data_IF_529661363830
#
_entry.id   IF_529661363830
#
_cell.length_a   1.000
_cell.length_b   1.000
_cell.length_c   1.000
_cell.angle_alpha   90.00
_cell.angle_beta   90.00
_cell.angle_gamma   90.00
#
_symmetry.space_group_name_H-M   'P 1'
#
loop_
_entity.id
_entity.type
_entity.pdbx_description
1 polymer ?
#
# COMPACT_ATOMS: atom_id res chain seq x y z
N UNK A 1 5.42 20.60 0.52
CA UNK A 1 5.43 21.65 2.10
C UNK A 1 5.56 20.73 3.21
N UNK A 2 6.31 21.15 4.02
CA UNK A 2 6.52 20.41 5.09
C UNK A 2 6.08 21.52 6.25
N UNK A 3 5.22 20.19 7.08
CA UNK A 3 4.53 21.33 8.45
C UNK A 3 5.60 19.84 9.61
N UNK A 4 6.15 20.21 10.38
CA UNK A 4 7.00 19.92 11.77
C UNK A 4 5.73 19.38 12.95
N UNK A 5 4.63 18.80 12.51
CA UNK A 5 3.66 18.33 14.14
C UNK A 5 4.03 17.51 14.60
N UNK A 6 4.53 16.22 14.15
CA UNK A 6 4.83 15.03 14.91
C UNK A 6 6.11 15.31 16.35
N UNK A 7 5.65 15.26 17.54
CA UNK A 7 6.29 15.73 18.31
C UNK A 7 7.02 14.44 18.76
N UNK A 8 8.26 14.44 19.49
CA UNK A 8 8.86 13.32 20.21
C UNK A 8 9.10 13.68 21.74
N UNK A 9 9.91 12.37 22.34
CA UNK A 9 10.12 12.39 23.43
C UNK A 9 11.19 13.70 23.83
N UNK A 10 11.73 14.67 23.02
CA UNK A 10 12.77 15.42 23.27
C UNK A 10 11.85 16.10 23.05
N UNK A 11 10.80 17.14 22.80
CA UNK A 11 9.97 17.94 22.37
C UNK A 11 8.73 17.78 23.33
N UNK A 12 8.51 16.87 24.22
CA UNK A 12 7.15 17.01 25.34
C UNK A 12 7.96 17.46 26.21
N UNK A 13 7.14 17.87 27.25
CA UNK A 13 7.76 18.13 29.00
C UNK A 13 8.14 17.31 30.01
N UNK A 14 6.67 16.31 29.16
CA UNK A 14 7.02 14.59 29.94
C UNK A 14 6.65 13.49 29.24
N UNK A 15 7.74 12.87 28.50
CA UNK A 15 7.27 11.84 27.48
C UNK A 15 6.24 10.77 28.13
N UNK A 16 6.04 10.46 29.61
CA UNK A 16 5.31 9.40 30.15
C UNK A 16 3.74 10.07 30.56
N UNK A 17 3.58 11.06 30.31
CA UNK A 17 2.06 11.55 30.94
C UNK A 17 1.93 12.22 29.61
N UNK A 18 1.94 12.14 28.25
CA UNK A 18 1.29 13.13 27.28
C UNK A 18 -0.21 12.66 26.84
N UNK A 19 -0.93 13.44 26.73
CA UNK A 19 -2.30 13.52 25.86
C UNK A 19 -2.11 13.63 24.50
N UNK A 20 -1.87 12.52 23.74
CA UNK A 20 -1.86 11.44 22.56
C UNK A 20 -2.44 12.23 22.21
N UNK A 21 -4.61 12.17 21.92
CA UNK A 21 -4.95 12.76 21.03
C UNK A 21 -5.08 14.48 21.27
N UNK A 22 -4.86 15.14 22.26
CA UNK A 22 -4.63 16.53 21.71
C UNK A 22 -3.41 16.83 21.30
N UNK A 23 -2.35 16.06 21.10
CA UNK A 23 -1.11 16.04 20.62
C UNK A 23 -1.21 15.92 19.01
N UNK A 24 -2.18 14.86 19.16
CA UNK A 24 -2.63 14.40 17.23
C UNK A 24 -3.42 15.48 16.45
N UNK A 25 -4.19 16.29 17.47
CA UNK A 25 -5.21 17.39 17.15
C UNK A 25 -4.68 18.51 15.69
N UNK A 26 -3.59 18.69 15.62
CA UNK A 26 -3.06 19.94 14.83
C UNK A 26 -3.24 18.90 13.50
N UNK A 27 -2.46 17.90 13.63
CA UNK A 27 -2.64 16.87 12.46
C UNK A 27 -4.01 16.29 12.10
N UNK A 28 -4.64 15.73 12.73
CA UNK A 28 -5.89 15.31 12.84
C UNK A 28 -6.92 16.34 12.01
N UNK A 29 -6.52 17.86 12.29
CA UNK A 29 -7.70 18.93 11.72
C UNK A 29 -7.22 19.10 10.13
N UNK A 30 -6.06 18.78 10.05
CA UNK A 30 -5.53 18.36 8.43
C UNK A 30 -6.37 17.23 7.37
N UNK A 31 -6.70 16.32 8.20
CA UNK A 31 -7.44 15.44 7.55
C UNK A 31 -8.24 15.77 6.40
N UNK A 32 -8.98 16.26 6.64
CA UNK A 32 -10.47 17.08 5.93
C UNK A 32 -10.04 17.16 4.94
N UNK A 33 -8.78 17.66 4.71
CA UNK A 33 -8.21 17.87 3.09
C UNK A 33 -7.01 17.08 2.06
N UNK A 34 -7.09 16.03 2.56
CA UNK A 34 -5.98 14.47 2.44
C UNK A 34 -7.11 13.81 2.15
N UNK A 35 -6.72 13.27 0.76
CA UNK A 35 -7.31 12.37 -0.08
C UNK A 35 -6.60 10.83 -0.07
N UNK A 36 -5.20 10.53 0.62
CA UNK A 36 -5.21 9.37 1.23
C UNK A 36 -3.72 9.86 1.87
N UNK A 37 -3.53 8.77 2.70
CA UNK A 37 -1.87 9.03 3.75
C UNK A 37 -1.29 8.06 3.46
N UNK A 38 0.37 8.70 3.40
CA UNK A 38 1.28 7.12 4.00
C UNK A 38 2.18 7.82 4.83
N UNK A 39 2.07 6.28 5.78
CA UNK A 39 2.72 6.37 7.44
C UNK A 39 3.42 5.62 7.39
N UNK A 40 4.54 5.97 8.32
CA UNK A 40 5.88 4.90 8.07
C UNK A 40 7.53 5.15 7.90
N UNK A 41 7.42 5.71 6.81
CA UNK A 41 8.58 5.95 5.73
C UNK A 41 9.52 7.14 6.61
N UNK A 42 10.32 6.80 6.90
CA UNK A 42 11.10 7.56 8.23
C UNK A 42 10.68 8.05 9.61
N UNK A 43 9.25 7.46 9.52
CA UNK A 43 8.62 7.99 11.25
C UNK A 43 9.88 7.82 12.54
N UNK A 44 10.82 6.85 12.67
CA UNK A 44 11.17 5.83 13.77
C UNK A 44 10.48 5.05 14.95
N UNK A 45 11.35 5.22 15.96
CA UNK A 45 10.59 4.36 17.07
C UNK A 45 10.06 5.03 18.35
N UNK A 46 10.21 6.17 18.16
CA UNK A 46 10.13 7.09 19.46
C UNK A 46 8.92 6.83 20.06
N UNK A 47 8.35 6.79 21.66
CA UNK A 47 7.10 6.34 22.01
C UNK A 47 6.31 7.23 22.19
N UNK A 48 6.57 8.45 21.70
CA UNK A 48 5.28 9.94 22.09
C UNK A 48 5.04 9.67 21.05
N UNK A 49 5.46 10.05 19.49
CA UNK A 49 5.52 9.96 18.27
C UNK A 49 4.90 8.64 17.84
N UNK A 50 4.87 7.21 18.13
CA UNK A 50 3.88 6.47 17.65
C UNK A 50 2.82 6.60 18.22
N UNK A 51 2.84 7.08 19.57
CA UNK A 51 1.61 7.11 20.50
C UNK A 51 0.54 7.93 19.80
N UNK A 52 1.60 8.94 19.48
CA UNK A 52 0.66 10.28 18.23
C UNK A 52 0.37 9.92 17.17
N UNK A 53 1.00 9.23 16.33
CA UNK A 53 0.80 8.33 14.92
C UNK A 53 -0.53 7.54 15.43
N UNK A 54 -0.63 6.61 16.61
CA UNK A 54 -1.50 5.53 16.34
C UNK A 54 -3.30 6.72 16.93
N UNK A 55 -2.94 7.61 17.36
CA UNK A 55 -4.34 8.34 16.98
C UNK A 55 -4.77 9.20 15.85
N UNK A 56 -3.66 9.59 15.00
CA UNK A 56 -3.88 9.89 13.47
C UNK A 56 -4.20 8.78 13.19
N UNK A 57 -4.16 7.49 13.15
CA UNK A 57 -4.55 6.43 12.14
C UNK A 57 -5.92 6.18 12.66
N UNK A 58 -6.62 6.45 13.79
CA UNK A 58 -7.62 6.04 14.32
C UNK A 58 -8.46 6.94 13.98
N UNK A 59 -7.98 8.48 13.60
CA UNK A 59 -9.13 9.34 13.23
C UNK A 59 -8.82 9.32 11.51
N UNK A 60 -8.07 8.80 10.82
CA UNK A 60 -8.38 8.24 9.81
C UNK A 60 -9.29 7.29 9.56
N UNK A 61 -8.75 6.32 10.20
CA UNK A 61 -10.68 5.63 9.83
C UNK A 61 -11.61 5.79 10.08
N UNK A 62 -12.04 6.75 11.44
CA UNK A 62 -13.30 7.81 11.30
C UNK A 62 -13.52 7.93 10.22
N UNK A 63 -13.00 8.76 9.62
CA UNK A 63 -12.86 9.51 8.41
C UNK A 63 -12.73 8.95 7.23
N UNK A 64 -12.71 7.12 6.97
CA UNK A 64 -12.50 6.97 5.83
C UNK A 64 -11.49 6.89 4.93
N UNK A 65 -10.60 7.56 5.18
CA UNK A 65 -9.29 8.13 4.72
C UNK A 65 -8.85 7.04 4.36
N UNK A 66 -8.35 6.66 3.39
CA UNK A 66 -7.71 5.64 2.85
C UNK A 66 -6.23 6.14 3.18
N UNK A 67 -5.25 4.87 3.75
CA UNK A 67 -4.24 4.76 3.65
C UNK A 67 -2.55 4.22 3.53
N UNK A 68 -1.58 3.70 3.58
CA UNK A 68 -0.69 3.24 3.37
C UNK A 68 -0.10 2.90 4.80
N UNK A 69 0.78 1.62 5.02
CA UNK A 69 1.46 1.79 6.37
C UNK A 69 2.92 0.80 6.00
N UNK A 70 3.57 1.48 6.11
CA UNK A 70 4.83 0.87 5.27
C UNK A 70 6.35 1.32 6.44
N UNK A 71 7.28 -0.20 6.31
CA UNK A 71 8.79 0.29 7.52
C UNK A 71 7.99 0.61 8.77
N UNK A 72 8.43 1.48 9.93
CA UNK A 72 7.96 1.76 11.01
C UNK A 72 6.56 1.63 11.85
N UNK A 73 5.49 2.09 10.67
CA UNK A 73 4.20 1.99 10.44
C UNK A 73 4.10 0.76 10.64
N UNK A 74 3.96 -0.44 9.77
CA UNK A 74 3.98 -1.55 10.74
C UNK A 74 3.86 -2.24 11.76
N UNK A 75 4.82 -1.42 12.72
CA UNK A 75 5.08 -1.70 13.81
C UNK A 75 4.15 -1.98 15.13
N UNK A 76 3.36 -0.30 14.57
CA UNK A 76 1.92 -0.44 15.22
C UNK A 76 1.07 -1.15 14.89
N UNK A 77 0.93 -2.01 13.94
CA UNK A 77 0.02 -3.33 13.46
C UNK A 77 0.71 -4.39 14.19
N UNK A 78 1.93 -4.52 14.37
CA UNK A 78 2.66 -5.91 14.83
C UNK A 78 2.31 -5.67 16.38
N UNK A 79 2.36 -4.77 17.35
CA UNK A 79 2.35 -4.32 18.47
C UNK A 79 0.87 -4.65 18.86
N UNK A 80 -0.37 -3.62 18.19
CA UNK A 80 -1.96 -3.64 18.26
C UNK A 80 -2.35 -4.02 16.82
N UNK A 81 -2.63 -5.09 16.02
CA UNK A 81 -3.58 -5.86 15.08
C UNK A 81 -4.83 -5.10 14.83
N UNK A 82 -5.44 -4.78 15.85
CA UNK A 82 -7.08 -4.34 16.25
C UNK A 82 -7.17 -2.71 15.61
N UNK A 83 -5.78 -2.06 15.33
CA UNK A 83 -5.63 -1.09 15.17
C UNK A 83 -6.25 -0.68 13.88
N UNK A 84 -5.93 -1.70 12.77
CA UNK A 84 -6.49 -1.86 11.40
C UNK A 84 -7.32 -2.41 11.22
N UNK A 85 -7.30 -3.50 12.18
CA UNK A 85 -8.18 -5.06 11.91
C UNK A 85 -9.88 -4.12 10.81
N UNK A 86 -10.07 -5.09 9.98
CA UNK A 86 -11.29 -4.82 9.46
C UNK A 86 -11.72 -3.36 8.45
N UNK A 87 -10.49 -2.86 8.80
CA UNK A 87 -10.59 -1.67 8.19
C UNK A 87 -9.82 -2.04 6.27
N UNK A 88 -10.65 -1.72 5.29
CA UNK A 88 -10.81 -2.33 3.89
C UNK A 88 -9.87 -1.46 3.52
N UNK A 89 -9.84 0.00 3.52
CA UNK A 89 -8.71 1.09 2.78
C UNK A 89 -7.60 1.53 3.29
N UNK A 90 -7.20 0.21 3.64
CA UNK A 90 -5.38 0.36 4.32
C UNK A 90 -4.97 -0.59 3.76
N UNK A 91 -3.29 -0.32 2.90
CA UNK A 91 -2.61 -1.02 2.61
C UNK A 91 -1.66 -1.21 3.34
N UNK A 92 -1.30 -2.64 3.44
CA UNK A 92 0.28 -2.58 4.38
C UNK A 92 1.37 -3.36 3.57
N UNK A 93 2.35 -2.73 3.95
CA UNK A 93 3.24 -3.12 2.39
C UNK A 93 4.68 -3.96 3.13
N UNK A 94 4.73 -5.10 4.10
CA UNK A 94 5.65 -5.69 4.44
C UNK A 94 6.51 -6.08 3.54
N UNK A 95 7.84 -6.01 4.12
CA UNK A 95 9.04 -7.07 3.31
C UNK A 95 9.13 -8.21 4.17
N UNK A 96 9.84 -9.36 3.74
CA UNK A 96 9.59 -11.08 4.55
C UNK A 96 9.93 -10.16 5.71
N UNK A 97 11.15 -10.33 6.17
CA UNK A 97 11.02 -10.01 7.81
C UNK A 97 10.09 -8.87 8.72
N UNK A 98 9.78 -7.86 8.22
CA UNK A 98 7.68 -7.17 8.46
C UNK A 98 6.78 -8.47 8.40
N UNK A 99 6.60 -8.88 7.56
CA UNK A 99 5.60 -9.88 7.05
C UNK A 99 5.17 -11.02 8.49
N UNK A 100 7.39 -11.92 8.38
CA UNK A 100 6.88 -12.61 9.60
C UNK A 100 6.79 -12.51 11.30
N UNK A 101 6.95 -10.56 11.28
CA UNK A 101 6.32 -10.35 12.56
C UNK A 101 5.19 -10.41 13.03
N UNK A 102 4.28 -9.55 11.76
CA UNK A 102 2.97 -9.55 11.44
C UNK A 102 2.77 -10.86 11.96
N UNK A 103 2.94 -12.17 10.97
CA UNK A 103 2.29 -13.60 10.90
C UNK A 103 1.97 -14.11 12.34
N UNK A 104 3.34 -13.96 12.93
CA UNK A 104 3.68 -14.32 14.72
C UNK A 104 2.71 -13.94 15.63
N UNK A 105 2.86 -12.19 15.15
CA UNK A 105 1.60 -11.61 16.22
C UNK A 105 0.28 -11.96 15.79
N UNK A 106 -0.46 -12.21 14.86
CA UNK A 106 -1.38 -12.90 14.80
C UNK A 106 -1.84 -14.69 14.74
N UNK A 107 -0.59 -15.18 15.15
CA UNK A 107 -0.34 -16.69 15.48
C UNK A 107 -0.71 -17.19 14.14
N UNK A 108 0.02 -16.42 12.91
CA UNK A 108 -0.20 -17.25 11.60
C UNK A 108 1.04 -18.01 11.34
N UNK A 109 1.14 -19.23 11.13
CA UNK A 109 2.77 -19.97 10.53
C UNK A 109 2.88 -19.56 9.32
N UNK A 110 4.23 -19.01 9.44
CA UNK A 110 4.97 -19.12 7.75
C UNK A 110 5.97 -20.08 8.31
N UNK A 111 5.66 -20.96 6.91
CA UNK A 111 7.00 -21.40 6.43
C UNK A 111 7.96 -21.04 6.63
N UNK A 112 9.21 -21.64 6.63
CA UNK A 112 10.81 -20.70 6.43
C UNK A 112 11.03 -21.32 5.16
N UNK A 113 12.06 -20.75 4.25
CA UNK A 113 12.06 -20.74 3.12
C UNK A 113 12.99 -22.13 3.03
N UNK A 114 13.96 -21.80 3.95
CA UNK A 114 14.29 -23.48 3.60
C UNK A 114 13.41 -24.99 3.46
N UNK A 115 12.26 -24.87 4.24
CA UNK A 115 11.41 -25.78 3.92
C UNK A 115 10.48 -25.78 2.92
N UNK A 116 10.78 -25.37 2.26
CA UNK A 116 10.07 -25.83 0.91
C UNK A 116 10.73 -26.16 0.27
N UNK A 117 10.22 -27.51 -0.26
CA UNK A 117 10.95 -28.25 -1.46
C UNK A 117 10.04 -28.20 -3.02
N UNK A 118 10.59 -27.13 -3.71
CA UNK A 118 9.96 -26.69 -5.26
C UNK A 118 9.52 -25.37 -5.51
N UNK A 119 9.69 -25.00 -6.38
CA UNK A 119 8.84 -23.72 -7.06
C UNK A 119 7.94 -23.16 -6.94
N UNK A 120 6.97 -24.47 -7.31
CA UNK A 120 5.48 -24.32 -7.62
C UNK A 120 4.57 -24.36 -5.92
N UNK A 121 4.99 -24.78 -5.47
CA UNK A 121 5.06 -25.32 -4.06
C UNK A 121 5.27 -24.06 -2.76
N UNK A 122 6.13 -23.18 -3.51
CA UNK A 122 6.55 -22.16 -2.83
C UNK A 122 5.46 -21.10 -2.73
N UNK A 123 5.21 -20.56 -4.42
CA UNK A 123 4.14 -19.63 -4.65
C UNK A 123 3.11 -19.55 -3.89
N UNK A 124 2.44 -21.22 -3.80
CA UNK A 124 1.24 -21.35 -3.28
C UNK A 124 1.26 -21.22 -1.96
N UNK A 125 2.06 -21.61 -1.16
CA UNK A 125 2.43 -21.30 0.33
C UNK A 125 2.62 -19.99 0.87
N UNK A 126 3.32 -19.43 -0.29
CA UNK A 126 3.28 -17.80 0.39
C UNK A 126 2.39 -17.32 -0.53
N UNK A 127 1.56 -17.28 -0.64
CA UNK A 127 0.24 -16.69 -1.45
C UNK A 127 -0.77 -16.82 0.04
N UNK A 128 -0.95 -18.57 -0.03
CA UNK A 128 -1.67 -18.98 1.33
C UNK A 128 -1.65 -18.03 2.54
N UNK A 129 0.09 -17.78 2.81
CA UNK A 129 -0.09 -17.41 4.04
C UNK A 129 -0.25 -15.40 3.95
N UNK A 130 -0.29 -14.95 3.20
CA UNK A 130 -0.69 -13.82 2.36
C UNK A 130 -2.55 -13.61 2.65
N UNK A 131 -3.07 -14.00 1.97
CA UNK A 131 -4.58 -14.30 2.11
C UNK A 131 -5.02 -15.16 3.82
N UNK A 132 -4.03 -15.70 4.80
CA UNK A 132 -4.03 -15.70 6.56
C UNK A 132 -4.22 -14.35 6.82
N UNK A 133 -3.27 -14.01 6.88
CA UNK A 133 -2.89 -12.73 7.36
C UNK A 133 -3.46 -12.10 7.25
N UNK A 134 -3.68 -11.53 6.01
CA UNK A 134 -5.61 -10.59 5.58
C UNK A 134 -6.75 -11.08 5.91
N UNK A 135 -7.08 -12.01 6.24
CA UNK A 135 -8.39 -12.21 6.89
C UNK A 135 -8.07 -12.56 7.78
N UNK A 136 -7.18 -12.60 8.66
CA UNK A 136 -7.04 -12.32 10.01
C UNK A 136 -7.02 -10.56 10.62
N UNK A 137 -6.65 -9.90 10.09
CA UNK A 137 -7.15 -8.61 9.94
C UNK A 137 -8.03 -7.62 9.28
N UNK A 138 -9.31 -8.66 9.06
CA UNK A 138 -10.54 -8.42 8.63
C UNK A 138 -10.65 -8.14 7.25
N UNK A 139 -9.54 -8.52 6.45
CA UNK A 139 -9.54 -7.84 4.87
C UNK A 139 -9.08 -6.79 4.46
N UNK A 140 -7.85 -6.51 5.23
CA UNK A 140 -7.02 -5.29 4.85
C UNK A 140 -6.03 -6.05 3.99
N UNK A 141 -6.02 -4.97 2.84
CA UNK A 141 -5.26 -5.69 1.61
C UNK A 141 -2.94 -5.45 2.07
N UNK A 142 -2.89 -6.41 1.83
CA UNK A 142 -1.16 -6.42 2.43
C UNK A 142 -0.63 -6.81 1.06
N UNK A 143 0.41 -5.96 0.43
CA UNK A 143 1.41 -6.00 -0.32
C UNK A 143 2.77 -6.88 0.34
N UNK A 144 3.04 -8.15 0.10
CA UNK A 144 4.20 -9.02 0.75
C UNK A 144 5.44 -8.36 0.01
N UNK A 145 6.46 -7.55 0.00
CA UNK A 145 6.82 -7.72 -0.46
C UNK A 145 8.15 -8.51 -0.63
N UNK A 146 8.84 -9.16 -2.02
CA UNK A 146 9.69 -10.18 -2.56
C UNK A 146 9.84 -10.66 -3.55
N UNK A 147 10.91 -11.58 -4.09
CA UNK A 147 11.02 -11.64 -5.57
C UNK A 147 10.16 -11.59 -6.52
N UNK A 148 8.91 -12.09 -6.43
CA UNK A 148 7.67 -11.68 -6.69
C UNK A 148 6.53 -11.07 -5.43
N UNK A 149 5.80 -9.97 -5.65
CA UNK A 149 4.88 -9.44 -4.74
C UNK A 149 3.42 -9.82 -4.71
N UNK A 150 3.69 -10.30 -3.05
CA UNK A 150 2.07 -11.16 -3.62
C UNK A 150 1.15 -10.42 -2.45
N UNK A 151 -0.18 -9.99 -3.39
CA UNK A 151 -1.04 -8.98 -3.09
C UNK A 151 -1.89 -9.89 -2.77
N UNK A 152 -2.91 -9.64 -1.15
CA UNK A 152 -3.80 -10.26 -1.01
C UNK A 152 -5.01 -9.30 -0.44
N UNK A 153 -6.46 -9.42 -0.20
CA UNK A 153 -7.42 -8.74 0.51
C UNK A 153 -8.35 -10.02 1.38
N UNK A 154 -7.39 -11.01 1.46
CA UNK A 154 -8.12 -12.15 2.14
C UNK A 154 -9.29 -13.37 1.21
N UNK A 155 -9.65 -12.35 0.36
CA UNK A 155 -10.49 -13.26 -0.48
C UNK A 155 -9.83 -13.15 -1.98
N UNK A 156 -9.15 -12.75 -2.51
CA UNK A 156 -8.48 -12.55 -3.96
C UNK A 156 -7.11 -12.59 -3.69
N UNK A 157 -6.54 -13.34 -4.10
CA UNK A 157 -4.64 -13.19 -4.15
C UNK A 157 -3.72 -13.36 -5.36
N UNK A 158 -3.15 -12.14 -5.98
CA UNK A 158 -2.97 -11.66 -6.84
C UNK A 158 -1.31 -11.67 -6.63
N UNK A 159 -0.53 -11.96 -7.82
CA UNK A 159 0.96 -11.86 -7.77
C UNK A 159 1.71 -10.58 -8.79
N UNK A 160 2.26 -9.81 -8.11
CA UNK A 160 3.15 -9.19 -9.39
C UNK A 160 4.06 -9.59 -9.46
N UNK A 161 4.52 -10.09 -10.84
CA UNK A 161 6.00 -10.77 -11.62
C UNK A 161 6.34 -9.86 -12.09
N UNK A 162 6.07 -8.14 -12.29
CA UNK A 162 6.74 -7.86 -12.99
C UNK A 162 8.41 -7.50 -12.03
N UNK A 163 9.08 -7.77 -13.31
CA UNK A 163 10.35 -8.19 -13.29
C UNK A 163 11.01 -6.62 -12.54
N UNK A 164 11.91 -7.04 -11.56
CA UNK A 164 12.76 -5.28 -11.02
C UNK A 164 13.98 -5.37 -11.48
N UNK A 165 14.81 -4.75 -10.95
CA UNK A 165 16.07 -4.39 -10.86
C UNK A 165 17.19 -5.31 -10.10
N UNK A 166 18.20 -5.95 -10.23
CA UNK A 166 18.98 -6.72 -9.59
C UNK A 166 19.67 -6.53 -8.26
N UNK A 167 19.56 -5.21 -7.70
CA UNK A 167 20.06 -4.47 -7.02
C UNK A 167 18.61 -3.85 -5.83
N UNK A 168 18.89 -4.20 -4.43
CA UNK A 168 18.00 -3.67 -4.05
C UNK A 168 18.64 -2.39 -3.05
N UNK A 169 18.35 -1.00 -3.50
CA UNK A 169 18.64 0.39 -2.13
C UNK A 169 17.69 0.55 -1.13
N UNK A 170 18.65 1.12 -0.06
CA UNK A 170 17.66 1.86 0.83
C UNK A 170 17.07 3.19 0.05
N UNK A 171 14.84 3.21 0.26
CA UNK A 171 14.23 4.22 0.16
C UNK A 171 13.69 3.36 -1.53
N UNK A 172 13.71 1.81 -1.61
CA UNK A 172 12.65 1.77 -2.98
C UNK A 172 11.40 1.79 -3.15
N UNK A 173 11.15 1.44 -1.04
CA UNK A 173 9.78 1.42 -0.55
C UNK A 173 9.52 2.72 -0.68
N UNK A 174 10.08 4.26 -0.21
CA UNK A 174 9.34 5.42 -0.72
C UNK A 174 8.48 5.39 -1.61
N UNK A 175 9.51 5.10 -3.26
CA UNK A 175 8.84 4.90 -4.56
C UNK A 175 7.34 4.20 -4.59
N UNK A 176 7.22 3.00 -3.77
CA UNK A 176 6.50 1.83 -3.49
C UNK A 176 4.65 3.00 -2.78
N UNK A 177 5.52 3.35 -1.72
CA UNK A 177 4.12 4.13 -0.88
C UNK A 177 3.62 5.69 -1.63
N UNK A 178 4.94 6.24 -2.02
CA UNK A 178 4.37 7.65 -3.16
C UNK A 178 3.82 7.22 -4.46
N UNK A 179 3.89 6.16 -4.93
CA UNK A 179 2.97 5.79 -6.31
C UNK A 179 1.90 5.34 -5.96
N UNK A 180 1.81 4.23 -4.54
CA UNK A 180 0.29 4.12 -3.85
C UNK A 180 -0.45 5.03 -3.36
N UNK A 181 0.16 6.24 -2.60
CA UNK A 181 -0.47 7.46 -2.13
C UNK A 181 -1.01 8.37 -3.44
N UNK A 182 -0.71 8.51 -4.79
CA UNK A 182 -1.09 9.24 -5.87
C UNK A 182 -2.05 8.17 -6.18
N UNK A 183 -1.65 6.65 -5.99
CA UNK A 183 -3.02 5.76 -7.33
C UNK A 183 -4.48 5.43 -5.77
N UNK A 184 -3.64 5.48 -4.76
CA UNK A 184 -5.18 5.45 -3.80
C UNK A 184 -6.17 7.09 -3.85
N UNK A 185 -5.56 8.14 -4.22
CA UNK A 185 -6.05 9.08 -4.40
C UNK A 185 -6.91 9.36 -5.82
N UNK A 186 -6.31 8.70 -6.82
CA UNK A 186 -6.90 8.80 -8.18
C UNK A 186 -8.13 7.71 -8.16
N UNK A 187 -7.83 6.23 -7.61
CA UNK A 187 -9.10 5.99 -6.76
C UNK A 187 -10.45 6.29 -5.87
N UNK A 188 -10.11 7.27 -5.23
CA UNK A 188 -11.13 8.00 -4.16
C UNK A 188 -11.31 8.83 -5.52
N UNK A 189 -11.01 9.27 -6.12
CA UNK A 189 -11.63 10.13 -7.32
C UNK A 189 -12.54 9.73 -8.23
N UNK A 190 -11.81 8.38 -8.51
CA UNK A 190 -13.59 7.70 -9.57
C UNK A 190 -14.15 7.25 -8.46
N UNK A 191 -14.19 6.85 -7.59
CA UNK A 191 -15.24 6.57 -6.80
C UNK A 191 -16.35 7.64 -6.79
N UNK A 192 -15.81 8.85 -6.10
CA UNK A 192 -16.61 9.16 -5.76
C UNK A 192 -16.97 10.86 -7.28
N UNK A 193 -16.84 10.35 -8.37
CA UNK A 193 -17.61 10.69 -9.59
C UNK A 193 -16.88 11.89 -9.97
N UNK A 194 -15.64 12.20 -9.79
CA UNK A 194 -14.70 13.70 -10.09
C UNK A 194 -14.47 13.80 -11.64
N UNK A 195 -14.52 12.55 -12.13
CA UNK A 195 -14.77 12.82 -13.61
C UNK A 195 -15.18 11.55 -14.25
N UNK A 196 -15.67 12.24 -15.79
CA UNK A 196 -16.54 11.03 -16.53
C UNK A 196 -15.04 9.69 -16.69
N UNK A 197 -15.53 8.54 -16.27
CA UNK A 197 -14.99 7.49 -17.03
C UNK A 197 -15.74 6.65 -18.00
N UNK A 198 -16.46 7.03 -18.26
CA UNK A 198 -17.61 6.24 -19.24
C UNK A 198 -18.61 5.03 -19.03
N UNK A 199 -17.91 5.05 -18.06
CA UNK A 199 -17.91 3.65 -17.16
C UNK A 199 -20.01 3.15 -16.43
N UNK A 200 -20.56 2.37 -16.62
CA UNK A 200 -21.76 2.71 -15.38
C UNK A 200 -21.49 2.20 -14.01
N UNK A 201 -21.98 2.51 -13.28
CA UNK A 201 -22.27 2.35 -11.60
C UNK A 201 -22.36 0.87 -11.35
N UNK A 202 -21.51 0.57 -11.34
CA UNK A 202 -22.07 -1.28 -10.63
C UNK A 202 -21.72 -1.74 -9.03
N UNK A 203 -23.39 -1.92 -8.51
CA UNK A 203 -23.94 -1.62 -6.90
C UNK A 203 -23.14 -3.37 -6.56
N UNK A 204 -22.29 -3.95 -7.25
CA UNK A 204 -22.31 -5.34 -6.92
C UNK A 204 -20.56 -4.73 -5.88
N UNK A 205 -20.52 -5.17 -4.35
CA UNK A 205 -19.31 -4.80 -3.89
C UNK A 205 -18.58 -6.53 -4.30
N UNK A 206 -17.57 -6.52 -4.95
CA UNK A 206 -16.82 -8.32 -5.11
C UNK A 206 -16.52 -8.60 -3.68
N UNK A 207 -16.64 -9.63 -3.15
CA UNK A 207 -16.42 -10.17 -2.05
C UNK A 207 -15.56 -11.37 -2.63
N UNK A 208 -15.60 -12.34 -4.13
CA UNK A 208 -15.47 -13.56 -4.45
C UNK A 208 -14.33 -13.26 -5.22
N UNK A 209 -13.42 -14.13 -5.80
CA UNK A 209 -12.49 -14.46 -6.86
C UNK A 209 -13.21 -14.15 -8.17
N UNK A 210 -13.90 -14.84 -8.12
CA UNK A 210 -15.29 -14.69 -9.40
C UNK A 210 -15.45 -13.56 -9.60
N UNK A 211 -16.21 -12.69 -8.93
CA UNK A 211 -16.45 -11.19 -8.99
C UNK A 211 -15.64 -10.48 -9.53
N UNK A 212 -14.67 -10.44 -8.90
CA UNK A 212 -13.11 -9.66 -9.43
C UNK A 212 -12.94 -9.69 -10.53
N UNK A 213 -13.00 -11.01 -11.16
CA UNK A 213 -12.82 -11.42 -12.38
C UNK A 213 -13.23 -11.11 -13.34
N UNK A 214 -14.50 -11.14 -12.68
CA UNK A 214 -15.83 -11.08 -13.91
C UNK A 214 -15.92 -9.21 -13.79
N UNK A 215 -15.34 -8.72 -13.10
CA UNK A 215 -15.60 -7.07 -13.38
C UNK A 215 -14.62 -6.91 -14.07
N UNK A 216 -13.38 -7.54 -14.40
CA UNK A 216 -11.80 -7.16 -14.95
C UNK A 216 -12.67 -7.67 -16.47
N UNK A 217 -13.10 -7.95 -16.80
CA UNK A 217 -13.87 -8.76 -18.00
C UNK A 217 -14.67 -8.07 -19.15
N UNK A 218 -15.49 -7.06 -17.86
CA UNK A 218 -16.65 -6.64 -18.39
C UNK A 218 -16.32 -5.07 -18.69
N UNK A 219 -16.75 -5.07 -19.64
CA UNK A 219 -16.49 -3.72 -20.76
C UNK A 219 -17.87 -2.65 -20.21
N UNK A 220 -17.58 -1.18 -19.97
CA UNK A 220 -18.24 -0.10 -19.56
C UNK A 220 -18.93 0.24 -17.98
N UNK A 221 -18.74 -1.17 -17.09
CA UNK A 221 -19.10 -0.98 -15.58
C UNK A 221 -18.06 -0.43 -15.03
N UNK A 222 -18.33 -0.22 -13.89
CA UNK A 222 -17.82 0.86 -13.08
C UNK A 222 -16.89 -0.20 -11.94
N UNK A 223 -15.73 -0.40 -11.57
CA UNK A 223 -15.30 -1.44 -10.80
C UNK A 223 -15.72 -1.12 -9.82
N UNK A 224 -15.46 -2.25 -8.43
CA UNK A 224 -16.08 -2.20 -7.30
C UNK A 224 -14.74 -1.70 -6.21
N UNK A 225 -15.40 -1.35 -5.09
CA UNK A 225 -14.29 -0.61 -4.28
C UNK A 225 -13.06 -1.72 -4.13
N UNK A 226 -13.20 -3.03 -3.45
CA UNK A 226 -12.55 -4.15 -3.25
C UNK A 226 -11.26 -4.02 -4.27
N UNK A 227 -11.89 -4.07 -6.19
CA UNK A 227 -10.93 -4.55 -7.30
C UNK A 227 -10.10 -3.29 -7.31
N UNK A 228 -10.86 -2.14 -7.40
CA UNK A 228 -9.95 -1.16 -7.23
C UNK A 228 -8.76 -0.93 -6.44
N UNK A 229 -9.12 -1.64 -5.27
CA UNK A 229 -7.99 -1.46 -4.39
C UNK A 229 -6.88 -2.14 -4.59
N UNK A 230 -6.93 -3.59 -5.34
CA UNK A 230 -6.28 -4.63 -5.55
C UNK A 230 -5.76 -4.45 -6.76
N UNK A 231 -6.23 -3.78 -7.67
CA UNK A 231 -5.83 -2.89 -8.66
C UNK A 231 -4.62 -2.29 -8.74
N UNK A 232 -4.77 -1.03 -7.87
CA UNK A 232 -4.08 0.23 -6.69
C UNK A 232 -2.71 -0.14 -6.07
N UNK A 233 -2.65 -2.06 -5.31
CA UNK A 233 -2.06 -2.49 -4.76
C UNK A 233 -0.69 -2.95 -5.89
N UNK A 234 -1.53 -3.51 -6.97
CA UNK A 234 -0.87 -4.51 -8.17
C UNK A 234 0.01 -3.47 -8.76
N UNK A 235 -0.32 -2.05 -9.51
CA UNK A 235 -0.02 -0.79 -10.01
C UNK A 235 0.71 -0.29 -9.42
N UNK A 236 1.08 -0.25 -8.07
CA UNK A 236 2.05 0.61 -7.28
C UNK A 236 2.76 -0.47 -6.74
N UNK A 237 2.62 -1.70 -7.16
CA UNK A 237 3.94 -3.22 -7.12
C UNK A 237 4.51 -3.37 -8.29
N UNK A 238 4.00 -3.08 -9.13
CA UNK A 238 4.26 -3.08 -10.91
C UNK A 238 5.17 -2.24 -11.26
N UNK A 239 4.94 -0.54 -11.33
CA UNK A 239 5.58 0.32 -10.83
C UNK A 239 6.71 0.52 -10.66
N UNK A 240 6.86 0.19 -9.27
CA UNK A 240 8.33 0.50 -8.39
C UNK A 240 9.15 -0.63 -9.09
N UNK A 241 9.14 -1.70 -9.34
CA UNK A 241 9.56 -2.97 -9.91
C UNK A 241 10.13 -2.58 -10.98
N UNK A 242 8.91 -1.90 -12.09
CA UNK A 242 9.56 -1.98 -13.70
C UNK A 242 10.92 -0.15 -13.14
N UNK A 243 10.38 0.91 -12.36
CA UNK A 243 11.39 1.61 -11.97
C UNK A 243 12.50 1.17 -11.52
N UNK A 244 12.73 0.12 -11.30
CA UNK A 244 13.85 -0.27 -10.75
C UNK A 244 14.42 -1.33 -11.02
N UNK A 245 13.93 -1.62 -12.36
CA UNK A 245 14.75 -2.62 -13.83
C UNK A 245 15.04 -1.14 -14.43
N UNK A 246 14.40 0.04 -14.57
CA UNK A 246 14.79 0.34 -15.67
C UNK A 246 16.14 1.35 -14.84
N UNK A 247 16.28 2.11 -13.66
CA UNK A 247 17.37 2.44 -13.46
C UNK A 247 18.11 1.40 -13.07
N UNK A 248 18.01 0.09 -12.67
CA UNK A 248 19.30 -1.04 -12.94
C UNK A 248 19.90 -0.60 -14.19
N UNK A 249 18.67 -1.29 -15.18
CA UNK A 249 19.60 -1.16 -16.71
C UNK A 249 20.77 0.18 -16.59
N UNK A 250 20.17 1.22 -16.38
CA UNK A 250 20.66 2.74 -16.71
C UNK A 250 22.15 2.76 -15.84
N UNK A 251 22.40 1.99 -14.10
CA UNK A 251 23.17 2.79 -13.47
C UNK A 251 24.20 1.56 -13.30
N UNK A 252 23.25 0.36 -13.31
CA UNK A 252 23.87 -1.08 -13.14
C UNK A 252 24.01 -1.06 -11.45
N UNK A 253 25.23 -1.49 -10.78
CA UNK A 253 25.37 -1.63 -9.07
C UNK A 253 25.36 -0.43 -8.37
N UNK A 254 25.76 0.81 -9.12
CA UNK A 254 25.64 2.56 -8.64
C UNK A 254 24.61 2.98 -8.84
N UNK A 255 23.23 2.08 -8.64
CA UNK A 255 21.50 2.75 -8.87
C UNK A 255 21.52 2.58 -7.63
N UNK A 256 20.94 4.14 -7.02
CA UNK A 256 20.42 4.38 -5.52
C UNK A 256 18.83 5.01 -5.87
N UNK A 257 18.21 4.78 -4.67
CA UNK A 257 16.54 5.04 -4.55
C UNK A 257 16.46 6.15 -5.41
N UNK A 258 17.15 7.55 -5.83
CA UNK A 258 16.62 8.53 -6.14
C UNK A 258 16.33 8.50 -8.01
N UNK A 259 17.04 7.01 -8.48
CA UNK A 259 17.40 6.70 -9.59
C UNK A 259 15.83 6.40 -10.11
N UNK A 260 15.12 5.72 -9.26
CA UNK A 260 13.86 4.94 -9.66
C UNK A 260 12.73 6.15 -9.30
N UNK A 261 12.68 7.25 -8.53
CA UNK A 261 11.88 8.34 -8.70
C UNK A 261 12.47 9.07 -10.46
N UNK A 262 13.11 8.75 -10.86
CA UNK A 262 13.48 9.49 -12.56
C UNK A 262 13.29 8.96 -13.46
N UNK A 263 12.46 7.05 -12.98
CA UNK A 263 11.59 6.31 -13.72
C UNK A 263 10.55 6.38 -13.52
N UNK A 264 9.90 6.88 -12.59
CA UNK A 264 8.22 6.91 -12.37
C UNK A 264 7.39 6.99 -13.62
N UNK A 265 7.82 8.17 -14.33
CA UNK A 265 6.84 8.51 -15.74
C UNK A 265 6.96 7.71 -16.79
N UNK A 266 8.26 6.92 -17.08
CA UNK A 266 8.46 6.16 -18.56
C UNK A 266 7.97 4.76 -17.93
N UNK A 267 8.29 4.36 -16.64
CA UNK A 267 7.66 3.15 -15.95
C UNK A 267 5.89 3.07 -16.05
N UNK A 268 5.53 4.00 -16.02
CA UNK A 268 3.98 3.95 -15.72
C UNK A 268 3.59 4.29 -17.06
N UNK A 269 3.77 5.13 -18.05
CA UNK A 269 3.78 4.73 -19.46
C UNK A 269 3.79 3.21 -20.05
N UNK A 270 4.59 2.79 -19.57
CA UNK A 270 4.81 1.54 -20.58
C UNK A 270 4.40 0.07 -19.26
N UNK A 271 3.53 0.30 -18.43
CA UNK A 271 2.82 -0.14 -17.93
C UNK A 271 1.54 -0.30 -17.83
N UNK A 272 0.75 1.02 -18.29
CA UNK A 272 -0.53 1.17 -18.33
C UNK A 272 -0.81 2.26 -19.62
N UNK A 273 0.11 2.48 -20.56
CA UNK A 273 -0.34 3.24 -21.92
C UNK A 273 -0.24 4.39 -21.99
N UNK A 274 0.11 5.36 -22.57
CA UNK A 274 -0.77 6.72 -22.83
C UNK A 274 -2.03 6.79 -23.36
N UNK A 275 -2.72 7.61 -22.29
CA UNK A 275 -4.28 7.68 -22.64
C UNK A 275 -4.66 8.45 -23.72
N UNK A 276 -5.70 7.49 -24.67
CA UNK A 276 -5.85 7.86 -25.40
C UNK A 276 -5.74 9.44 -25.79
N UNK A 277 -5.17 10.11 -26.93
CA UNK A 277 -5.75 11.37 -26.98
C UNK A 277 -6.80 11.38 -27.77
N UNK A 278 -7.61 12.27 -27.37
CA UNK A 278 -8.74 12.55 -28.15
C UNK A 278 -8.18 13.30 -29.59
N UNK A 279 -9.11 12.29 -30.84
CA UNK A 279 -8.56 13.12 -32.05
C UNK A 279 -8.87 13.94 -32.00
N UNK A 280 -7.64 14.95 -32.36
CA UNK A 280 -8.36 16.13 -32.57
C UNK A 280 -9.51 16.40 -33.49
N UNK A 281 -10.52 16.85 -32.90
CA UNK A 281 -11.84 17.32 -33.48
C UNK A 281 -10.97 18.39 -34.38
N UNK A 282 -10.88 18.58 -35.87
CA UNK A 282 -10.66 19.30 -36.46
C UNK A 282 -11.70 20.45 -36.54
N UNK A 283 -11.43 21.34 -35.85
CA UNK A 283 -12.13 22.58 -36.06
C UNK A 283 -12.01 23.43 -37.36
#
# INVERSE_FOLDING_TARGET
MVHPMLPSSDTVPDPNSIDAPSLASPISSMLSRLHALVIGPGLGRDGVTLKVVTEVIKEAISRSIPFILDADGLLLVTEDPKLVQGYKECILTPNVNEFSRLAKALNIEVQSQAQIKGDGDKASKESEACEKLSKALGGVTIIQKGPRDIISNGVTTIISDVEGGLKRSGGQGDTLTGSLGTLLAWRNAYHNGLWDSGEKENERNAESKQEVKAELETEGKRMSPATTLLLTAWTGSGLTRECSRRAFKAKGRSMQAGDLTDEVFPSFLSLIGEPDTPEKSSL
#
